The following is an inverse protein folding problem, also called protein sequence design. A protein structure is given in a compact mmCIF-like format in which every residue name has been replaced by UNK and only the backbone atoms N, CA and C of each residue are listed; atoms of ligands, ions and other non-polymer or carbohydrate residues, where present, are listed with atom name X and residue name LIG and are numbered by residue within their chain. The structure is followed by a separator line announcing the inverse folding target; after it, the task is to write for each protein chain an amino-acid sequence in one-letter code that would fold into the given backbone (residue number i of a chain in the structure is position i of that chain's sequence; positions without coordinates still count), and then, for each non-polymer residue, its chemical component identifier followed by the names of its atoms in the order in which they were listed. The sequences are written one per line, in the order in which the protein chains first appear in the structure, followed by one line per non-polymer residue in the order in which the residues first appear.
data_IF_278271302329
#
_entry.id   IF_278271302329
#
_cell.length_a   1.000
_cell.length_b   1.000
_cell.length_c   1.000
_cell.angle_alpha   90.00
_cell.angle_beta   90.00
_cell.angle_gamma   90.00
#
_symmetry.space_group_name_H-M   'P 1'
#
loop_
_entity.id
_entity.type
_entity.pdbx_description
1 polymer ?
#
# COMPACT_ATOMS: atom_id res chain seq x y z
N UNK A 1 -2.58 -10.00 -70.29
CA UNK A 1 -3.00 -8.89 -69.30
C UNK A 1 -4.08 -8.67 -68.65
N UNK A 2 -4.08 -8.02 -67.43
CA UNK A 2 -2.91 -8.01 -66.48
C UNK A 2 -2.58 -8.26 -65.22
N UNK A 3 -1.78 -8.39 -64.53
CA UNK A 3 -0.55 -8.80 -63.59
C UNK A 3 -1.39 -7.49 -62.23
N UNK A 4 -1.91 -7.71 -61.03
CA UNK A 4 -1.79 -7.24 -60.13
C UNK A 4 -1.85 -8.06 -58.53
N UNK A 5 -1.67 -8.96 -58.14
CA UNK A 5 -0.37 -8.25 -57.18
C UNK A 5 -1.38 -8.38 -55.50
N UNK A 6 -0.99 -9.74 -54.75
CA UNK A 6 -1.21 -9.72 -53.27
C UNK A 6 -0.95 -8.24 -52.80
N UNK A 7 -1.92 -7.55 -52.21
CA UNK A 7 -1.56 -6.40 -51.26
C UNK A 7 -1.96 -7.33 -49.54
N UNK A 8 -1.18 -8.47 -49.37
CA UNK A 8 -0.52 -8.76 -47.65
C UNK A 8 -0.66 -6.95 -47.33
N UNK A 9 -1.48 -6.69 -46.26
CA UNK A 9 -0.59 -5.61 -45.45
C UNK A 9 -2.17 -5.85 -44.23
N UNK A 10 -1.74 -6.75 -43.41
CA UNK A 10 -1.93 -7.29 -42.37
C UNK A 10 -2.19 -5.78 -41.73
N UNK A 11 -3.23 -5.21 -41.36
CA UNK A 11 -3.38 -3.80 -40.08
C UNK A 11 -3.62 -4.76 -39.19
N UNK A 12 -2.19 -5.34 -38.44
CA UNK A 12 -2.48 -5.52 -37.18
C UNK A 12 -2.09 -4.15 -36.36
N UNK A 13 -2.77 -3.17 -36.30
CA UNK A 13 -3.37 -2.25 -35.31
C UNK A 13 -2.73 -2.56 -33.86
N UNK A 14 -1.20 -2.71 -34.14
CA UNK A 14 -0.80 -2.78 -32.52
C UNK A 14 -1.82 -1.90 -32.23
N UNK A 15 -2.95 -2.82 -30.77
CA UNK A 15 -3.05 -2.20 -29.42
C UNK A 15 -1.85 -3.06 -29.06
N UNK A 16 -0.86 -1.64 -29.01
CA UNK A 16 0.21 -1.22 -27.90
C UNK A 16 -1.12 -1.86 -26.79
N UNK A 17 -0.58 -2.77 -25.68
CA UNK A 17 -1.04 -2.79 -24.16
C UNK A 17 -0.47 -1.50 -24.13
N UNK A 18 -2.00 -0.85 -23.58
CA UNK A 18 -1.34 0.59 -23.07
C UNK A 18 -1.17 -0.16 -21.64
N UNK A 19 -0.34 -0.54 -20.95
CA UNK A 19 0.60 -0.76 -19.46
C UNK A 19 -0.19 0.88 -19.60
N UNK A 20 -1.28 0.72 -19.21
CA UNK A 20 -1.51 1.88 -17.74
C UNK A 20 -0.45 1.63 -16.72
N UNK A 21 0.59 2.32 -16.89
CA UNK A 21 0.94 2.89 -15.63
C UNK A 21 0.21 3.34 -15.39
N UNK A 22 0.00 2.48 -13.95
CA UNK A 22 -0.77 3.14 -13.07
C UNK A 22 0.29 4.40 -12.26
N UNK A 23 0.30 5.37 -12.29
CA UNK A 23 0.85 6.17 -11.81
C UNK A 23 -0.17 6.49 -10.11
N UNK A 24 0.61 5.58 -9.49
CA UNK A 24 -0.30 5.07 -8.00
C UNK A 24 0.84 6.76 -7.56
N UNK A 25 0.58 7.61 -7.66
CA UNK A 25 0.86 9.30 -7.04
C UNK A 25 1.50 9.00 -5.26
N UNK A 26 2.33 8.58 -4.84
CA UNK A 26 2.79 9.01 -3.94
C UNK A 26 4.12 9.69 -4.05
N UNK A 27 4.28 11.26 -4.00
CA UNK A 27 5.51 11.46 -4.24
C UNK A 27 6.56 11.80 -2.50
N UNK A 28 7.04 10.52 -2.93
CA UNK A 28 7.96 10.30 -1.82
C UNK A 28 9.57 11.07 -2.49
N UNK A 29 10.23 11.44 -1.31
CA UNK A 29 11.54 12.34 -1.73
C UNK A 29 12.36 11.13 -2.71
N UNK A 30 13.23 12.38 -3.46
CA UNK A 30 13.61 11.36 -4.49
C UNK A 30 15.07 9.75 -3.87
N UNK A 31 15.14 10.16 -2.75
CA UNK A 31 16.01 9.06 -1.99
C UNK A 31 15.53 8.28 -1.05
N UNK A 32 13.88 7.80 -1.35
CA UNK A 32 13.14 6.97 0.00
C UNK A 32 12.62 5.84 -0.77
N UNK A 33 13.60 4.99 -1.74
CA UNK A 33 13.78 4.06 -2.22
C UNK A 33 14.43 2.50 -2.08
N UNK A 34 13.97 1.53 -1.53
CA UNK A 34 14.28 0.43 -1.17
C UNK A 34 15.36 -0.14 -2.82
N UNK A 35 15.13 0.43 -3.87
CA UNK A 35 15.70 0.62 -5.24
C UNK A 35 17.31 1.15 -4.41
N UNK A 36 17.68 1.84 -3.91
CA UNK A 36 18.89 2.57 -3.57
C UNK A 36 19.55 1.78 -2.67
N UNK A 37 19.42 1.03 -1.64
CA UNK A 37 19.74 0.27 -0.90
C UNK A 37 20.96 -1.01 -1.21
N UNK A 38 20.82 -1.19 -2.32
CA UNK A 38 21.38 -1.99 -3.37
C UNK A 38 21.42 -3.52 -2.87
N UNK A 39 20.14 -3.88 -2.21
CA UNK A 39 19.83 -5.00 -1.66
C UNK A 39 20.54 -6.27 -1.95
N UNK A 40 21.50 -6.94 -1.63
CA UNK A 40 21.44 -8.65 -2.17
C UNK A 40 20.20 -9.30 -2.42
N UNK A 41 20.60 -9.96 -3.33
CA UNK A 41 19.72 -11.26 -3.60
C UNK A 41 19.32 -11.86 -2.36
N UNK A 42 19.96 -12.36 -1.40
CA UNK A 42 19.50 -13.39 -0.24
C UNK A 42 18.36 -12.10 0.47
N UNK A 43 19.16 -10.66 0.83
CA UNK A 43 18.06 -9.52 1.42
C UNK A 43 16.81 -9.69 0.22
N UNK A 44 16.63 -9.34 -0.82
CA UNK A 44 15.72 -8.98 -1.70
C UNK A 44 14.81 -10.16 -1.60
N UNK A 45 14.91 -11.70 -1.43
CA UNK A 45 14.41 -12.53 -1.33
C UNK A 45 13.77 -12.73 0.33
N UNK A 46 14.36 -12.23 1.38
CA UNK A 46 13.81 -11.75 2.71
C UNK A 46 12.63 -11.10 2.45
N UNK A 47 12.92 -10.10 2.04
CA UNK A 47 11.77 -8.44 2.10
C UNK A 47 10.82 -9.10 1.13
N UNK A 48 10.69 -9.50 -0.21
CA UNK A 48 9.77 -10.56 -0.76
C UNK A 48 8.47 -11.50 0.54
N UNK A 49 9.42 -12.23 1.38
CA UNK A 49 8.64 -12.53 1.80
C UNK A 49 8.10 -12.28 3.28
N UNK A 50 8.53 -10.66 3.65
CA UNK A 50 7.85 -10.15 4.75
C UNK A 50 6.57 -9.33 4.16
N UNK A 51 6.91 -9.33 2.80
CA UNK A 51 5.82 -7.92 2.35
C UNK A 51 4.10 -9.15 2.03
N UNK A 52 4.73 -10.67 1.47
CA UNK A 52 4.01 -11.43 1.39
C UNK A 52 3.28 -11.67 2.97
N UNK A 53 3.98 -12.23 4.20
CA UNK A 53 3.20 -11.80 5.07
C UNK A 53 2.31 -10.44 5.59
N UNK A 54 2.91 -9.59 5.51
CA UNK A 54 2.29 -8.26 5.77
C UNK A 54 1.11 -8.11 4.49
N UNK A 55 1.09 -8.31 3.78
CA UNK A 55 -0.09 -8.49 2.52
C UNK A 55 -1.24 -9.13 3.26
N UNK A 56 -0.56 -10.78 3.82
CA UNK A 56 -1.89 -11.52 4.31
C UNK A 56 -2.61 -10.99 5.26
N UNK A 57 -1.93 -10.13 6.17
CA UNK A 57 -2.20 -9.06 7.30
C UNK A 57 -3.06 -8.23 6.93
N UNK A 58 -2.67 -7.45 6.12
CA UNK A 58 -3.92 -6.37 5.69
C UNK A 58 -5.16 -6.79 4.60
N UNK A 59 -5.20 -8.04 3.92
CA UNK A 59 -6.72 -8.37 3.86
C UNK A 59 -7.14 -8.86 4.44
N UNK A 60 -6.49 -9.41 6.17
CA UNK A 60 -7.36 -9.31 7.39
C UNK A 60 -8.23 -8.57 7.68
N UNK A 61 -7.45 -6.82 7.63
CA UNK A 61 -7.87 -5.63 7.89
C UNK A 61 -8.89 -5.46 7.31
N UNK A 62 -8.94 -5.35 5.72
CA UNK A 62 -9.72 -4.80 4.53
C UNK A 62 -10.80 -5.48 4.88
N UNK A 63 -10.95 -6.81 5.31
CA UNK A 63 -12.25 -7.61 5.51
C UNK A 63 -12.91 -6.90 6.48
N UNK A 64 -12.51 -6.83 8.15
CA UNK A 64 -12.65 -6.31 8.90
C UNK A 64 -13.09 -4.66 8.70
N UNK A 65 -12.90 -3.83 7.94
CA UNK A 65 -12.93 -2.66 7.83
C UNK A 65 -14.13 -2.42 6.82
N UNK A 66 -14.60 -3.53 5.83
CA UNK A 66 -15.74 -3.89 4.93
C UNK A 66 -16.78 -3.71 5.98
N UNK A 67 -16.46 -4.86 7.06
CA UNK A 67 -17.76 -4.77 7.96
C UNK A 67 -18.01 -3.85 9.04
N UNK A 68 -16.95 -3.07 9.23
CA UNK A 68 -17.03 -2.25 10.31
C UNK A 68 -17.72 -0.79 9.58
N UNK A 69 -17.19 -0.43 8.21
CA UNK A 69 -18.12 0.93 7.37
C UNK A 69 -19.29 0.23 7.56
N UNK A 70 -20.24 -0.91 7.55
CA UNK A 70 -21.18 -1.10 7.36
C UNK A 70 -22.21 -0.23 8.40
N UNK A 71 -21.60 -0.81 9.74
CA UNK A 71 -22.14 -0.70 10.95
C UNK A 71 -21.30 1.05 11.14
N UNK A 72 -20.64 1.22 10.88
CA UNK A 72 -19.57 3.15 11.16
C UNK A 72 -21.47 3.93 10.78
N UNK A 73 -21.52 4.13 9.32
CA UNK A 73 -22.46 4.74 8.96
C UNK A 73 -23.79 4.96 9.99
N UNK A 74 -24.61 3.58 10.13
CA UNK A 74 -25.70 3.32 10.89
C UNK A 74 -25.45 3.90 12.59
N UNK A 75 -24.25 4.03 13.13
CA UNK A 75 -24.01 4.55 14.41
C UNK A 75 -23.80 5.75 14.38
N UNK A 76 -23.00 6.18 13.46
CA UNK A 76 -22.62 7.60 12.94
C UNK A 76 -24.41 8.67 13.03
N UNK A 77 -25.54 7.98 12.27
CA UNK A 77 -26.62 8.83 11.91
C UNK A 77 -27.40 8.38 13.35
N UNK A 78 -27.23 7.75 14.15
CA UNK A 78 -27.78 6.69 15.14
C UNK A 78 -27.50 8.17 16.73
N UNK A 79 -25.86 8.68 16.53
CA UNK A 79 -25.43 9.50 17.17
C UNK A 79 -26.10 11.14 16.92
N UNK A 80 -26.06 11.03 15.69
CA UNK A 80 -26.33 12.10 14.68
C UNK A 80 -28.05 13.20 15.40
N UNK A 81 -28.79 11.86 15.41
CA UNK A 81 -30.46 11.98 15.52
C UNK A 81 -30.76 12.31 16.96
N UNK A 82 -29.79 11.79 17.68
CA UNK A 82 -29.91 11.80 19.42
C UNK A 82 -30.80 13.46 19.88
N UNK A 83 -31.16 13.83 21.01
CA UNK A 83 -31.21 15.04 21.52
C UNK A 83 -30.88 15.87 21.93
N UNK A 84 -29.59 15.04 22.35
CA UNK A 84 -28.28 15.12 23.15
C UNK A 84 -27.29 14.40 21.96
N UNK A 85 -26.11 15.12 22.59
CA UNK A 85 -24.75 14.54 22.27
C UNK A 85 -24.22 13.74 23.13
N UNK A 86 -23.83 12.32 22.86
CA UNK A 86 -23.57 10.97 23.48
C UNK A 86 -22.12 11.15 23.07
N UNK A 87 -21.38 11.44 24.08
CA UNK A 87 -19.79 11.84 24.30
C UNK A 87 -18.94 10.57 24.20
N UNK A 88 -19.68 9.75 25.00
CA UNK A 88 -19.34 8.46 25.63
C UNK A 88 -19.29 7.44 23.82
N UNK A 89 -20.72 7.87 23.60
CA UNK A 89 -20.81 6.69 22.40
C UNK A 89 -19.92 7.33 21.22
N UNK A 90 -19.53 8.96 21.12
CA UNK A 90 -18.62 9.36 19.99
C UNK A 90 -17.44 9.06 20.29
N UNK A 91 -16.59 8.75 21.64
CA UNK A 91 -15.29 8.20 21.56
C UNK A 91 -15.18 6.82 21.50
N UNK A 92 -16.06 6.09 21.86
CA UNK A 92 -15.99 4.94 21.58
C UNK A 92 -15.55 4.48 19.88
N UNK A 93 -16.92 5.25 19.05
CA UNK A 93 -17.03 5.14 17.55
C UNK A 93 -15.69 5.65 17.03
N UNK A 94 -14.98 6.77 16.97
CA UNK A 94 -14.18 7.10 17.21
C UNK A 94 -12.48 5.74 17.17
N UNK A 95 -12.65 5.42 18.59
CA UNK A 95 -11.70 4.56 18.84
C UNK A 95 -11.74 3.48 18.06
N UNK A 96 -12.79 2.03 17.62
CA UNK A 96 -13.27 1.73 16.97
C UNK A 96 -12.57 1.79 15.49
N UNK A 97 -12.77 3.26 14.97
CA UNK A 97 -12.62 3.24 13.53
C UNK A 97 -10.85 3.52 13.38
N UNK A 98 -10.20 4.15 14.18
CA UNK A 98 -8.87 4.03 14.47
C UNK A 98 -7.84 2.80 14.93
N UNK A 99 -8.30 1.99 15.44
CA UNK A 99 -7.90 0.44 15.76
C UNK A 99 -7.45 -0.42 14.63
N UNK A 100 -8.00 -0.27 13.50
CA UNK A 100 -7.66 -0.87 12.02
C UNK A 100 -6.38 -0.04 11.38
N UNK A 101 -6.31 1.31 11.65
CA UNK A 101 -5.79 2.69 10.83
C UNK A 101 -3.87 2.14 12.03
N UNK A 102 -4.20 2.05 12.82
CA UNK A 102 -3.40 1.65 14.29
C UNK A 102 -2.86 0.56 13.83
N UNK A 103 -3.65 -0.77 13.77
CA UNK A 103 -2.74 -1.86 13.77
C UNK A 103 -2.17 -2.27 12.35
N UNK A 104 -2.46 -1.88 11.17
CA UNK A 104 -1.66 -1.44 10.20
C UNK A 104 -0.46 -0.52 10.32
N UNK A 105 -0.40 0.55 10.69
CA UNK A 105 0.91 1.15 11.22
C UNK A 105 1.97 0.50 11.80
N UNK A 106 1.46 -0.12 13.19
CA UNK A 106 2.05 -1.23 13.70
C UNK A 106 3.28 -2.24 13.01
N UNK A 107 1.93 -2.52 11.73
CA UNK A 107 2.74 -3.81 11.15
C UNK A 107 3.78 -3.19 9.79
N UNK A 108 3.49 -2.30 9.48
CA UNK A 108 4.68 -1.20 8.73
C UNK A 108 5.68 -1.18 9.76
N UNK A 109 5.77 -0.52 10.98
CA UNK A 109 6.75 -0.33 11.81
C UNK A 109 8.04 -1.66 12.02
N UNK A 110 7.02 -3.03 12.33
CA UNK A 110 7.35 -3.87 12.21
C UNK A 110 8.26 -4.23 11.04
N UNK A 111 7.89 -4.28 9.48
CA UNK A 111 8.74 -4.58 8.32
C UNK A 111 9.31 -3.69 8.24
N UNK A 112 9.67 -2.02 8.51
CA UNK A 112 10.68 -1.25 8.74
C UNK A 112 12.13 -1.73 9.30
N UNK A 113 11.11 -1.95 10.98
CA UNK A 113 12.24 -2.36 11.65
C UNK A 113 13.42 -3.94 11.17
N UNK A 114 12.13 -4.84 10.56
CA UNK A 114 12.93 -5.96 10.36
C UNK A 114 13.91 -5.45 8.91
N UNK A 115 13.42 -5.18 8.08
CA UNK A 115 14.36 -4.46 6.98
C UNK A 115 15.51 -3.69 7.56
N UNK A 116 15.62 -2.71 8.35
CA UNK A 116 16.47 -2.03 9.43
C UNK A 116 17.71 -3.05 9.90
N UNK A 117 17.33 -4.10 10.34
CA UNK A 117 17.90 -5.14 11.32
C UNK A 117 18.68 -6.12 10.29
N UNK A 118 18.19 -6.33 8.89
CA UNK A 118 19.00 -6.96 7.87
C UNK A 118 20.35 -6.49 6.82
N UNK A 119 20.01 -5.15 6.99
CA UNK A 119 19.99 -4.15 6.28
C UNK A 119 22.04 -4.18 7.04
N UNK A 120 23.35 -4.35 5.82
CA UNK A 120 24.38 -3.67 6.57
C UNK A 120 24.33 -2.33 7.29
N UNK A 121 26.08 -2.09 7.56
CA UNK A 121 26.42 -0.63 8.23
C UNK A 121 25.88 0.59 6.97
N UNK A 122 26.63 0.29 5.96
CA UNK A 122 26.34 1.09 4.72
C UNK A 122 24.91 1.40 4.39
N UNK A 123 24.43 0.43 4.11
CA UNK A 123 22.54 0.71 3.88
C UNK A 123 21.85 0.91 4.98
N UNK A 124 22.37 0.66 6.12
CA UNK A 124 21.60 1.49 7.13
C UNK A 124 21.77 3.03 7.52
N UNK A 125 22.82 3.13 6.76
CA UNK A 125 23.24 4.96 7.00
C UNK A 125 22.57 5.45 5.87
N UNK A 126 22.27 4.68 4.48
CA UNK A 126 21.47 5.01 3.55
C UNK A 126 19.81 5.10 4.05
N UNK A 127 19.39 4.31 4.40
CA UNK A 127 17.90 4.14 5.76
C UNK A 127 17.43 5.03 6.31
N UNK A 128 18.63 5.37 7.23
CA UNK A 128 18.50 6.74 8.13
C UNK A 128 18.57 8.00 7.70
N UNK A 129 19.39 8.11 6.54
CA UNK A 129 19.04 9.47 6.24
C UNK A 129 17.81 9.98 4.64
N UNK A 130 17.54 9.00 4.40
CA UNK A 130 16.89 8.51 3.55
C UNK A 130 15.15 8.28 3.83
N UNK A 131 14.93 7.15 4.57
CA UNK A 131 13.99 6.62 4.78
C UNK A 131 13.28 6.19 6.15
N UNK A 132 13.74 6.64 7.02
CA UNK A 132 13.74 6.65 8.52
C UNK A 132 12.18 7.32 8.60
N UNK A 133 11.38 6.91 9.35
CA UNK A 133 10.04 7.64 9.94
C UNK A 133 9.07 7.69 8.25
N UNK A 134 8.63 6.84 7.54
CA UNK A 134 7.64 7.04 6.42
C UNK A 134 6.88 5.73 6.26
N UNK A 135 5.72 5.88 6.26
CA UNK A 135 4.99 4.65 6.05
C UNK A 135 5.37 3.86 5.19
N UNK A 136 5.20 2.51 5.51
CA UNK A 136 5.32 1.26 4.41
C UNK A 136 3.91 1.26 3.88
N UNK A 137 3.21 1.81 3.16
CA UNK A 137 2.08 1.84 3.37
C UNK A 137 1.09 2.57 1.34
N UNK A 138 1.84 2.91 1.13
CA UNK A 138 1.01 3.61 -0.11
C UNK A 138 0.72 2.91 -1.47
N UNK A 139 1.74 2.04 -1.39
CA UNK A 139 2.00 1.24 -2.65
C UNK A 139 1.18 0.17 -2.85
N UNK A 140 -0.43 0.76 -3.19
CA UNK A 140 -1.76 -0.04 -3.66
C UNK A 140 -1.46 0.26 -5.16
#
# INVERSE_FOLDING_TARGET
MKKQVSILMLLALFAQPVWAEGKFGGTYGPQCGIKYLNLTKSQAERLKSMRLALKSEYDGHEAFKRSYQKSYNERINNLMTRPEFDEVTAKKLINDFYRVQLRREISELKLQHALFQMLDAEQRKDWLNGCAGYPFGSDG
#
